data_IF_312964417133
#
_entry.id   IF_312964417133
#
_cell.length_a   1.000
_cell.length_b   1.000
_cell.length_c   1.000
_cell.angle_alpha   90.00
_cell.angle_beta   90.00
_cell.angle_gamma   90.00
#
_symmetry.space_group_name_H-M   'P 1'
#
loop_
_entity.id
_entity.type
_entity.pdbx_description
1 polymer ?
#
# COMPACT_ATOMS: atom_id res chain seq x y z
N UNK A 1 40.91 -15.15 -30.74
CA UNK A 1 41.62 -14.33 -30.49
C UNK A 1 41.12 -13.42 -29.81
N UNK A 2 41.59 -13.37 -28.55
CA UNK A 2 42.44 -12.98 -27.27
C UNK A 2 42.64 -11.43 -27.20
N UNK A 3 42.14 -10.82 -26.16
CA UNK A 3 43.11 -11.04 -24.66
C UNK A 3 41.99 -10.71 -23.79
N UNK A 4 42.05 -12.43 -23.02
CA UNK A 4 41.72 -12.16 -21.68
C UNK A 4 42.94 -11.53 -21.19
N UNK A 5 42.02 -10.39 -20.12
CA UNK A 5 42.86 -9.35 -18.88
C UNK A 5 42.07 -9.81 -17.68
N UNK A 6 42.48 -10.88 -16.81
CA UNK A 6 42.32 -10.49 -15.04
C UNK A 6 42.57 -9.14 -14.71
N UNK A 7 41.68 -8.58 -14.21
CA UNK A 7 42.14 -7.31 -13.29
C UNK A 7 41.23 -7.90 -11.72
N UNK A 8 42.67 -8.22 -10.59
CA UNK A 8 42.24 -8.53 -9.46
C UNK A 8 41.58 -6.89 -9.30
N UNK A 9 40.51 -6.85 -8.13
CA UNK A 9 40.24 -5.77 -7.52
C UNK A 9 38.99 -5.75 -7.66
N UNK A 10 38.39 -6.03 -6.59
CA UNK A 10 36.77 -6.26 -5.91
C UNK A 10 35.90 -4.81 -5.62
N UNK A 11 36.37 -4.11 -6.99
CA UNK A 11 34.66 -3.19 -6.68
C UNK A 11 33.70 -3.42 -6.96
N UNK A 12 32.43 -3.86 -5.95
CA UNK A 12 31.24 -4.39 -6.00
C UNK A 12 31.18 -2.95 -6.95
N UNK A 13 30.51 -3.76 -8.25
CA UNK A 13 29.98 -2.81 -9.41
C UNK A 13 28.33 -2.84 -8.77
N UNK A 14 28.16 -1.52 -8.15
CA UNK A 14 27.10 -0.99 -7.76
C UNK A 14 26.06 -1.16 -9.07
N UNK A 15 25.30 -2.50 -9.86
CA UNK A 15 24.48 -2.31 -10.84
C UNK A 15 23.21 -1.40 -10.04
N UNK A 16 22.62 -0.75 -10.70
CA UNK A 16 21.72 -0.06 -10.35
C UNK A 16 20.85 -0.76 -10.78
N UNK A 17 19.48 -1.68 -10.23
CA UNK A 17 18.51 -1.91 -10.98
C UNK A 17 17.89 -0.90 -11.91
N UNK A 18 18.07 -1.18 -13.40
CA UNK A 18 17.70 -0.23 -14.44
C UNK A 18 16.34 -0.05 -14.00
N UNK A 19 15.81 1.26 -13.80
CA UNK A 19 14.26 2.15 -13.63
C UNK A 19 13.83 1.98 -15.03
N UNK A 20 13.34 0.85 -15.05
CA UNK A 20 12.32 0.03 -16.64
C UNK A 20 11.34 0.92 -16.90
N UNK A 21 10.90 1.40 -17.67
CA UNK A 21 9.92 1.90 -18.44
C UNK A 21 10.15 3.27 -19.22
N UNK A 22 9.03 3.06 -20.81
CA UNK A 22 9.02 4.20 -21.28
C UNK A 22 7.67 4.93 -21.71
N UNK A 23 6.46 4.75 -20.08
CA UNK A 23 5.92 5.49 -20.46
C UNK A 23 5.75 6.88 -20.04
N UNK A 24 5.23 7.99 -21.04
CA UNK A 24 5.34 9.41 -20.92
C UNK A 24 5.39 10.16 -18.93
N UNK A 25 4.76 9.76 -18.39
CA UNK A 25 4.23 9.56 -16.98
C UNK A 25 5.71 9.32 -16.07
N UNK A 26 6.11 8.07 -16.73
CA UNK A 26 7.64 7.45 -16.12
C UNK A 26 8.52 8.39 -16.45
N UNK A 27 8.60 8.88 -18.04
CA UNK A 27 9.62 9.42 -18.41
C UNK A 27 9.66 10.87 -17.75
N UNK A 28 8.27 11.96 -17.57
CA UNK A 28 8.46 13.15 -16.98
C UNK A 28 9.06 12.99 -15.34
N UNK A 29 8.71 11.97 -14.65
CA UNK A 29 9.11 11.81 -13.50
C UNK A 29 10.63 11.31 -13.19
N UNK A 30 11.28 10.75 -14.42
CA UNK A 30 12.56 10.42 -14.31
C UNK A 30 13.57 12.01 -14.65
N UNK A 31 12.45 12.84 -15.41
CA UNK A 31 13.28 14.10 -15.04
C UNK A 31 13.23 15.24 -14.15
N UNK A 32 12.03 15.04 -13.64
CA UNK A 32 11.87 15.51 -12.19
C UNK A 32 13.09 15.46 -11.56
N UNK A 33 13.94 13.91 -11.05
CA UNK A 33 14.58 13.15 -10.47
C UNK A 33 16.07 13.41 -11.26
N UNK A 34 16.42 13.86 -12.33
CA UNK A 34 17.43 14.53 -12.75
C UNK A 34 17.50 15.94 -12.38
N UNK A 35 16.52 17.05 -12.71
CA UNK A 35 16.45 18.10 -11.68
C UNK A 35 16.76 18.50 -10.51
N UNK A 36 16.16 17.39 -9.81
CA UNK A 36 16.28 17.78 -8.55
C UNK A 36 18.00 17.48 -7.53
N UNK A 37 18.31 16.01 -8.63
CA UNK A 37 19.64 15.56 -8.33
C UNK A 37 20.47 16.37 -7.98
N UNK A 38 20.95 17.18 -8.74
CA UNK A 38 22.20 18.40 -8.32
C UNK A 38 21.97 19.02 -7.30
N UNK A 39 20.96 19.42 -6.57
CA UNK A 39 20.51 20.02 -5.22
C UNK A 39 20.68 19.20 -4.40
N UNK A 40 21.33 20.28 -3.04
CA UNK A 40 21.51 19.57 -1.49
C UNK A 40 20.43 20.19 -0.86
N UNK A 41 19.19 19.83 -1.42
CA UNK A 41 18.41 19.76 -0.61
C UNK A 41 17.29 18.24 -0.16
N UNK A 42 16.79 18.83 0.75
CA UNK A 42 15.99 17.52 1.14
C UNK A 42 15.15 17.34 0.07
N UNK A 43 14.67 16.22 -0.06
CA UNK A 43 13.51 15.31 -0.72
C UNK A 43 13.06 14.70 -0.14
N UNK A 44 11.28 14.79 -0.70
CA UNK A 44 10.01 13.85 -0.54
C UNK A 44 9.91 13.11 -1.28
N UNK A 45 9.99 12.24 -1.03
CA UNK A 45 9.56 11.25 -2.57
C UNK A 45 7.56 10.25 -2.02
N UNK A 46 6.58 10.94 -2.61
CA UNK A 46 5.35 10.35 -2.60
C UNK A 46 5.07 9.58 -3.12
N UNK A 47 4.58 7.94 -2.96
CA UNK A 47 3.75 7.12 -3.78
C UNK A 47 3.54 5.82 -2.87
N UNK A 48 2.74 5.20 -3.45
CA UNK A 48 1.56 3.73 -3.39
C UNK A 48 3.36 2.85 -3.13
N UNK A 49 2.50 1.72 -2.13
CA UNK A 49 3.39 0.65 -1.41
C UNK A 49 4.12 -0.26 -2.89
N UNK A 50 5.14 -0.74 -3.66
CA UNK A 50 5.94 -1.60 -4.05
C UNK A 50 5.79 -0.58 -5.28
N UNK A 51 5.56 1.24 -5.67
CA UNK A 51 6.02 1.64 -6.73
C UNK A 51 7.53 2.17 -7.01
N UNK A 52 8.55 1.10 -5.93
CA UNK A 52 9.57 1.65 -6.08
C UNK A 52 10.34 2.43 -5.72
N UNK A 53 9.78 3.32 -4.79
CA UNK A 53 10.38 4.59 -4.05
C UNK A 53 12.04 4.32 -4.09
N UNK A 54 12.76 2.95 -3.26
CA UNK A 54 13.98 2.83 -3.11
C UNK A 54 14.78 3.07 -4.23
N UNK A 55 14.17 2.91 -5.43
CA UNK A 55 15.27 2.88 -6.79
C UNK A 55 15.08 4.35 -7.31
N UNK A 56 14.18 5.18 -6.98
CA UNK A 56 13.85 6.52 -7.38
C UNK A 56 14.67 7.44 -6.16
N UNK A 57 15.24 7.00 -4.51
CA UNK A 57 16.13 7.58 -4.04
C UNK A 57 17.74 7.43 -4.44
N UNK A 58 18.01 6.10 -4.84
CA UNK A 58 18.93 5.37 -5.52
C UNK A 58 19.72 5.98 -6.97
N UNK A 59 18.57 6.65 -7.78
CA UNK A 59 18.99 7.36 -8.74
C UNK A 59 18.56 9.00 -8.49
N UNK A 60 18.10 9.61 -7.60
CA UNK A 60 18.44 11.00 -7.05
C UNK A 60 20.39 10.81 -6.46
N UNK A 61 20.47 10.06 -5.51
CA UNK A 61 21.97 10.01 -4.82
C UNK A 61 23.01 9.44 -5.90
N UNK A 62 22.83 9.08 -6.86
CA UNK A 62 23.66 8.33 -8.03
C UNK A 62 23.96 9.83 -8.95
N UNK A 63 22.47 10.47 -9.00
CA UNK A 63 22.16 11.69 -9.93
C UNK A 63 23.08 13.01 -9.59
N UNK A 64 23.55 12.98 -8.06
CA UNK A 64 23.65 13.88 -7.57
C UNK A 64 25.24 14.35 -7.57
N UNK A 65 25.74 15.07 -6.40
CA UNK A 65 27.39 15.71 -7.01
C UNK A 65 28.13 14.76 -5.50
N UNK A 66 26.83 13.93 -4.55
CA UNK A 66 27.31 12.84 -3.68
C UNK A 66 27.60 11.54 -3.62
N UNK A 67 27.36 11.38 -5.06
CA UNK A 67 27.69 9.88 -5.81
C UNK A 67 28.48 8.98 -5.28
N UNK A 68 29.62 9.28 -5.11
CA UNK A 68 30.66 8.19 -4.59
C UNK A 68 31.00 8.28 -3.32
N UNK A 69 29.72 8.72 -2.06
CA UNK A 69 29.70 8.99 -0.81
C UNK A 69 28.79 7.78 -0.96
N UNK A 70 28.43 7.54 1.33
CA UNK A 70 27.58 6.78 1.44
C UNK A 70 26.64 6.95 0.94
N UNK A 71 25.59 5.89 0.68
CA UNK A 71 24.16 5.87 0.64
C UNK A 71 23.79 5.15 1.43
N UNK A 72 23.26 5.70 2.80
CA UNK A 72 22.58 4.66 4.02
C UNK A 72 21.46 4.88 3.64
N UNK A 73 20.68 3.26 3.57
CA UNK A 73 19.40 3.61 3.78
C UNK A 73 18.79 2.97 4.74
N UNK A 74 17.33 3.70 5.40
CA UNK A 74 16.88 3.00 6.81
C UNK A 74 15.09 2.68 6.52
N UNK A 75 14.85 1.50 6.76
CA UNK A 75 13.55 1.33 6.68
C UNK A 75 12.92 1.88 7.62
N UNK A 76 11.91 2.85 8.28
CA UNK A 76 11.16 2.67 9.25
C UNK A 76 10.57 2.05 10.06
N UNK A 77 9.42 1.29 9.24
CA UNK A 77 8.92 0.18 9.90
C UNK A 77 8.88 -0.96 10.11
N UNK A 78 10.20 -1.13 9.64
CA UNK A 78 10.91 -2.37 10.36
C UNK A 78 11.18 -2.03 12.04
N UNK A 79 11.33 -1.02 12.43
CA UNK A 79 11.91 -0.87 13.75
C UNK A 79 10.88 -0.54 14.62
N UNK A 80 11.04 -0.72 16.25
CA UNK A 80 9.96 -0.17 17.30
C UNK A 80 10.90 1.29 17.10
N UNK A 81 9.29 2.12 17.89
CA UNK A 81 10.04 3.70 17.99
C UNK A 81 11.39 3.63 19.52
N UNK A 82 11.67 2.64 19.67
CA UNK A 82 13.20 2.66 20.93
C UNK A 82 14.37 2.23 20.12
N UNK A 83 13.82 1.35 19.06
CA UNK A 83 15.34 1.42 18.52
C UNK A 83 15.26 1.86 17.04
N UNK A 84 14.25 2.69 16.60
CA UNK A 84 14.68 3.65 15.60
C UNK A 84 15.18 4.75 16.27
N UNK A 85 14.95 5.56 16.96
CA UNK A 85 15.93 6.70 17.82
C UNK A 85 17.19 6.37 17.91
N UNK A 86 17.66 4.83 18.65
CA UNK A 86 19.37 4.10 18.68
C UNK A 86 19.77 4.10 17.38
N UNK A 87 19.03 4.06 16.63
CA UNK A 87 19.50 3.23 15.17
C UNK A 87 20.07 4.72 14.05
N UNK A 88 18.94 5.76 14.33
CA UNK A 88 19.48 6.80 13.91
C UNK A 88 20.28 7.78 14.19
N UNK A 89 20.16 7.83 15.79
CA UNK A 89 21.13 8.93 16.41
C UNK A 89 22.16 8.25 16.91
N UNK A 90 22.51 7.02 17.02
CA UNK A 90 23.54 6.33 18.00
C UNK A 90 23.27 6.16 19.40
N UNK A 91 24.26 5.28 20.17
CA UNK A 91 23.67 5.47 21.88
C UNK A 91 25.34 5.35 22.34
N UNK A 92 25.41 6.58 23.39
CA UNK A 92 26.37 6.13 24.49
C UNK A 92 26.50 4.41 25.20
N UNK A 93 27.65 4.26 25.56
CA UNK A 93 27.72 2.50 26.54
C UNK A 93 26.79 3.61 28.15
N UNK A 94 25.54 2.29 28.06
CA UNK A 94 24.83 2.75 29.19
C UNK A 94 23.86 3.98 29.00
N UNK A 95 22.77 3.90 28.04
CA UNK A 95 22.21 4.60 27.92
C UNK A 95 20.75 3.76 28.33
N UNK A 96 20.92 2.57 27.84
CA UNK A 96 19.52 1.85 28.29
C UNK A 96 20.40 0.09 28.54
N UNK A 97 19.55 -0.73 29.18
CA UNK A 97 19.58 -1.77 29.85
C UNK A 97 20.14 -2.74 28.61
N UNK A 98 21.57 -2.83 28.57
CA UNK A 98 21.86 -3.80 27.61
C UNK A 98 22.90 -2.78 26.70
N UNK A 99 23.12 -1.56 26.87
CA UNK A 99 24.38 -1.24 26.28
C UNK A 99 25.46 -0.94 26.30
N UNK A 100 25.81 -2.15 26.11
CA UNK A 100 27.31 -2.79 26.63
C UNK A 100 28.32 -2.36 26.02
N UNK A 101 28.27 -1.65 24.34
CA UNK A 101 29.45 -0.92 23.52
C UNK A 101 28.96 0.50 23.02
N UNK A 102 29.58 1.37 22.87
CA UNK A 102 28.87 2.79 22.19
C UNK A 102 28.61 2.49 20.63
N UNK A 103 27.69 2.47 19.89
CA UNK A 103 27.40 2.25 18.66
C UNK A 103 27.05 3.45 17.80
N UNK A 104 27.90 3.39 16.52
CA UNK A 104 27.19 4.73 15.87
C UNK A 104 26.12 4.85 15.08
N UNK A 105 25.27 6.29 14.99
CA UNK A 105 23.97 6.20 14.61
C UNK A 105 24.34 6.42 12.66
N UNK A 106 22.93 6.00 12.21
CA UNK A 106 22.45 6.07 10.91
C UNK A 106 22.69 7.64 10.10
N UNK A 107 22.93 8.55 10.75
CA UNK A 107 23.16 10.04 10.38
C UNK A 107 24.77 9.92 11.03
N UNK A 108 25.62 9.73 11.34
CA UNK A 108 26.80 9.32 11.69
C UNK A 108 27.55 8.77 10.27
N UNK A 109 26.98 7.52 9.51
CA UNK A 109 27.38 6.55 9.02
C UNK A 109 27.24 7.34 7.68
N UNK A 110 25.95 8.01 7.58
CA UNK A 110 26.01 8.72 6.48
C UNK A 110 26.25 10.26 5.78
N UNK A 111 27.26 10.59 7.24
CA UNK A 111 27.89 12.11 6.78
C UNK A 111 28.69 12.20 5.40
N UNK A 112 28.61 13.39 4.88
CA UNK A 112 28.96 13.95 3.53
C UNK A 112 28.20 12.66 2.64
N UNK A 113 27.25 11.70 2.77
CA UNK A 113 26.49 11.01 1.84
C UNK A 113 25.20 11.49 1.72
N UNK A 114 24.48 10.53 1.41
CA UNK A 114 22.73 10.85 1.42
C UNK A 114 22.37 9.85 2.90
N UNK A 115 21.17 9.83 3.26
CA UNK A 115 20.38 9.15 4.35
C UNK A 115 18.99 9.06 3.47
N UNK A 116 18.69 7.87 3.51
CA UNK A 116 17.63 7.57 2.66
C UNK A 116 16.23 7.14 3.92
N UNK A 117 15.68 7.47 4.11
CA UNK A 117 14.17 7.60 5.20
C UNK A 117 13.36 6.54 4.52
N UNK A 118 12.87 5.43 4.55
CA UNK A 118 11.42 4.83 4.21
C UNK A 118 10.36 4.72 5.42
N UNK A 119 9.65 5.14 4.50
CA UNK A 119 8.32 5.00 5.13
C UNK A 119 8.41 6.20 6.57
N UNK A 120 8.74 7.23 6.74
CA UNK A 120 8.79 8.65 7.36
C UNK A 120 8.01 8.50 8.40
N UNK A 121 6.74 8.63 7.61
CA UNK A 121 5.06 8.85 8.40
C UNK A 121 5.05 8.10 9.72
N UNK A 122 5.82 6.67 9.79
CA UNK A 122 5.64 5.41 10.67
C UNK A 122 6.83 6.31 12.02
N UNK A 123 7.53 7.19 12.35
CA UNK A 123 8.47 7.74 12.93
C UNK A 123 7.41 8.74 13.54
N UNK A 124 8.11 8.05 15.27
CA UNK A 124 7.33 8.91 16.57
C UNK A 124 7.67 9.90 16.51
N UNK A 125 6.80 11.22 17.24
CA UNK A 125 7.12 12.52 17.74
C UNK A 125 8.03 13.25 17.86
N UNK A 126 9.25 11.93 19.14
CA UNK A 126 10.59 12.62 19.89
C UNK A 126 11.07 12.32 18.70
N UNK A 127 11.49 11.32 18.08
CA UNK A 127 12.26 11.00 16.73
C UNK A 127 12.50 12.51 15.89
N UNK A 128 10.74 12.72 15.06
CA UNK A 128 11.07 13.64 14.63
C UNK A 128 10.97 15.07 14.94
N UNK A 129 11.60 15.23 15.82
CA UNK A 129 12.10 16.79 16.88
C UNK A 129 13.66 16.38 16.33
N UNK A 130 13.98 15.45 16.89
CA UNK A 130 15.49 15.05 16.58
C UNK A 130 15.92 15.47 15.06
N UNK A 131 15.29 14.64 14.64
CA UNK A 131 15.17 14.85 12.97
C UNK A 131 15.56 16.67 12.38
N UNK A 132 14.35 16.81 12.93
CA UNK A 132 14.39 18.29 12.58
C UNK A 132 15.71 19.21 13.12
N UNK A 133 16.13 19.11 13.71
CA UNK A 133 17.54 19.83 14.35
C UNK A 133 18.62 19.50 13.47
N UNK A 134 18.71 18.06 13.04
CA UNK A 134 19.41 17.76 11.91
C UNK A 134 19.11 18.38 10.65
N UNK A 135 17.84 18.65 10.07
CA UNK A 135 17.63 19.38 9.29
C UNK A 135 17.98 20.54 9.15
N UNK A 136 17.41 21.04 10.20
CA UNK A 136 17.65 22.56 10.52
C UNK A 136 19.07 22.93 10.86
N UNK A 137 20.28 22.71 11.35
CA UNK A 137 21.47 22.67 12.11
C UNK A 137 22.55 21.82 11.67
N UNK A 138 22.03 21.13 11.27
CA UNK A 138 23.03 19.85 10.70
C UNK A 138 23.77 19.29 12.01
N UNK A 139 23.27 19.30 12.78
CA UNK A 139 23.95 18.49 14.16
C UNK A 139 22.75 17.64 15.02
N UNK A 140 23.42 16.58 16.17
CA UNK A 140 22.40 15.90 16.80
C UNK A 140 23.10 15.36 18.19
N UNK A 141 22.74 15.03 19.12
CA UNK A 141 22.87 14.16 19.80
C UNK A 141 22.91 12.56 20.62
N UNK A 142 23.48 11.87 20.88
CA UNK A 142 23.23 10.62 20.97
C UNK A 142 22.70 10.37 22.21
N UNK A 143 21.90 9.01 22.07
CA UNK A 143 21.14 8.54 22.69
C UNK A 143 22.12 8.55 24.41
N UNK A 144 21.86 8.95 25.70
CA UNK A 144 22.30 9.19 26.49
C UNK A 144 23.89 9.83 26.70
N UNK A 145 24.17 10.95 25.69
CA UNK A 145 25.15 11.76 25.68
C UNK A 145 24.47 13.18 25.46
N UNK A 146 25.15 13.96 26.13
CA UNK A 146 24.44 15.50 25.72
C UNK A 146 25.53 16.09 24.63
N UNK A 147 26.85 15.50 24.06
CA UNK A 147 27.45 15.91 23.19
C UNK A 147 27.03 15.94 22.05
N UNK A 148 27.14 17.40 21.70
CA UNK A 148 26.38 18.18 20.02
C UNK A 148 27.57 17.03 18.79
N UNK A 149 27.23 16.34 18.03
CA UNK A 149 28.06 15.81 16.70
C UNK A 149 27.20 16.94 15.11
N UNK A 150 28.17 17.15 14.92
CA UNK A 150 27.84 18.32 13.53
C UNK A 150 27.98 16.93 12.25
N UNK A 151 26.96 16.32 11.27
CA UNK A 151 26.89 15.86 10.27
C UNK A 151 26.61 16.81 8.87
N UNK A 152 27.15 16.29 7.96
CA UNK A 152 26.51 16.92 6.45
C UNK A 152 25.97 15.78 5.79
N UNK A 153 24.46 15.90 5.97
CA UNK A 153 23.65 14.54 5.20
C UNK A 153 22.55 15.32 4.09
N UNK A 154 22.69 15.06 3.06
CA UNK A 154 21.06 14.94 2.15
C UNK A 154 20.51 13.37 2.64
N UNK A 155 19.44 14.36 2.85
CA UNK A 155 18.16 13.65 3.66
C UNK A 155 16.98 12.98 2.32
N UNK A 156 16.76 12.40 1.71
CA UNK A 156 16.20 11.85 1.17
C UNK A 156 14.95 11.14 1.76
N UNK A 157 13.31 11.20 2.00
CA UNK A 157 12.59 10.75 2.55
C UNK A 157 11.54 10.17 1.92
N UNK A 158 10.56 9.16 1.97
CA UNK A 158 9.83 8.28 1.23
C UNK A 158 8.48 8.04 2.46
N UNK A 159 7.49 7.93 1.46
CA UNK A 159 6.36 7.95 2.49
C UNK A 159 5.37 7.14 1.16
N UNK A 160 4.28 6.47 1.50
CA UNK A 160 2.97 6.12 1.15
C UNK A 160 1.86 6.82 1.90
N UNK A 161 1.81 7.51 2.99
CA UNK A 161 0.77 8.39 3.49
C UNK A 161 0.68 9.58 3.38
N UNK A 162 -0.49 9.94 3.44
CA UNK A 162 -0.39 11.52 3.24
C UNK A 162 -0.58 12.30 4.56
N UNK A 163 1.11 12.90 4.71
CA UNK A 163 1.48 13.71 5.20
C UNK A 163 0.94 14.67 5.91
N UNK A 164 0.01 15.54 5.47
CA UNK A 164 -0.67 16.30 5.77
C UNK A 164 -1.89 16.42 6.68
N UNK A 165 -2.71 15.24 5.73
CA UNK A 165 -3.46 14.70 7.16
C UNK A 165 -2.90 14.41 8.14
N UNK A 166 -1.59 13.66 8.17
CA UNK A 166 -1.24 13.32 9.32
C UNK A 166 -0.92 14.60 10.46
N UNK A 167 -0.42 15.68 10.19
CA UNK A 167 -0.05 16.90 10.49
C UNK A 167 -1.12 17.25 10.92
N UNK A 168 -2.31 17.42 10.60
CA UNK A 168 -3.80 17.99 10.77
C UNK A 168 -3.86 16.85 11.99
N UNK A 169 -3.37 15.48 12.26
CA UNK A 169 -3.85 14.76 13.68
C UNK A 169 -2.96 14.64 14.57
N UNK A 170 -2.50 15.56 14.40
CA UNK A 170 -1.14 15.78 15.31
C UNK A 170 0.00 14.91 15.42
N UNK A 171 -0.22 13.84 14.41
CA UNK A 171 0.48 12.68 14.29
C UNK A 171 2.12 12.67 14.00
N UNK A 172 2.35 13.89 12.88
CA UNK A 172 3.31 14.51 12.36
C UNK A 172 3.46 16.32 12.76
N UNK A 173 4.50 16.15 12.92
CA UNK A 173 5.29 17.90 12.74
C UNK A 173 4.97 18.25 11.92
N UNK A 174 4.59 19.58 11.37
CA UNK A 174 4.02 20.52 10.42
C UNK A 174 5.52 21.00 9.96
N UNK A 175 6.72 21.40 10.87
CA UNK A 175 8.02 22.39 10.75
C UNK A 175 8.89 21.36 10.27
N UNK A 176 8.64 19.52 10.65
CA UNK A 176 9.27 19.14 9.92
C UNK A 176 9.23 18.58 7.96
N UNK A 177 7.92 18.33 8.27
CA UNK A 177 7.12 18.88 6.75
C UNK A 177 7.26 19.99 6.03
N UNK A 178 7.79 21.28 5.95
CA UNK A 178 8.50 22.25 5.36
C UNK A 178 9.91 22.01 5.34
N UNK A 179 10.51 21.64 6.44
CA UNK A 179 12.09 21.72 5.60
C UNK A 179 11.88 19.99 4.88
N UNK A 180 11.37 19.27 5.29
CA UNK A 180 11.74 17.99 4.46
C UNK A 180 11.15 18.35 2.59
N UNK A 181 10.07 19.42 2.57
CA UNK A 181 9.22 19.48 1.51
C UNK A 181 10.08 20.60 0.59
N UNK A 182 11.26 20.77 0.51
CA UNK A 182 12.10 21.47 -0.26
C UNK A 182 11.37 20.96 -2.07
N UNK A 183 11.62 19.62 -2.26
CA UNK A 183 11.07 19.68 -3.43
C UNK A 183 10.30 18.00 -3.15
N UNK A 184 9.07 17.67 -4.13
CA UNK A 184 7.90 16.46 -3.47
C UNK A 184 7.79 15.92 -4.81
N UNK A 185 8.39 14.60 -4.95
CA UNK A 185 8.45 14.31 -6.21
C UNK A 185 7.27 12.70 -5.87
N UNK A 186 6.38 12.75 -6.97
CA UNK A 186 5.16 11.38 -7.23
C UNK A 186 5.85 10.77 -8.01
N UNK A 187 5.93 9.30 -7.07
CA UNK A 187 6.44 8.39 -7.74
C UNK A 187 4.72 7.71 -8.77
N UNK A 188 4.63 7.86 -10.30
CA UNK A 188 3.96 7.04 -10.92
C UNK A 188 2.71 5.91 -10.09
N UNK A 189 1.57 5.53 -9.96
CA UNK A 189 1.78 4.07 -10.16
C UNK A 189 1.40 3.39 -11.00
N UNK A 190 1.42 1.73 -11.43
CA UNK A 190 1.70 1.18 -12.41
C UNK A 190 0.64 1.54 -13.92
N UNK A 191 -0.65 1.55 -12.46
CA UNK A 191 -1.97 1.76 -13.43
C UNK A 191 -1.93 3.14 -14.68
N UNK A 192 -1.44 4.50 -13.66
CA UNK A 192 -0.79 5.62 -14.88
C UNK A 192 0.43 5.00 -15.79
N UNK A 193 1.34 4.25 -16.35
CA UNK A 193 2.14 3.85 -16.61
C UNK A 193 1.80 2.72 -18.01
N UNK A 194 0.96 3.63 -18.78
CA UNK A 194 0.65 2.74 -20.01
C UNK A 194 1.91 1.95 -20.81
N UNK A 195 2.01 1.06 -21.26
CA UNK A 195 2.47 0.80 -21.71
C UNK A 195 4.29 -0.36 -20.91
N UNK A 196 4.15 0.31 -19.79
CA UNK A 196 5.01 -0.36 -18.80
C UNK A 196 4.73 -1.64 -18.38
N UNK A 197 3.74 -1.66 -18.62
CA UNK A 197 3.00 -3.08 -17.32
C UNK A 197 3.95 -4.77 -18.87
N UNK A 198 4.24 -4.49 -20.08
CA UNK A 198 4.31 -5.48 -20.72
C UNK A 198 5.53 -5.60 -20.86
N UNK A 199 6.48 -4.52 -20.63
CA UNK A 199 8.38 -4.04 -20.79
C UNK A 199 8.45 -4.78 -19.51
N UNK A 200 8.17 -4.53 -18.01
CA UNK A 200 8.65 -5.08 -17.31
C UNK A 200 7.80 -6.18 -16.99
N UNK A 201 7.17 -7.01 -17.29
CA UNK A 201 6.57 -8.54 -17.33
C UNK A 201 7.31 -8.99 -18.10
N UNK A 202 8.17 -8.91 -19.09
CA UNK A 202 9.01 -9.29 -19.57
C UNK A 202 10.48 -9.24 -19.39
N UNK A 203 10.84 -8.18 -18.52
CA UNK A 203 11.65 -8.36 -17.77
C UNK A 203 11.86 -9.16 -16.78
N UNK A 204 10.92 -9.16 -16.08
CA UNK A 204 10.45 -10.06 -14.74
C UNK A 204 10.45 -12.09 -15.30
N UNK A 205 9.70 -12.47 -16.60
CA UNK A 205 9.80 -12.99 -17.06
C UNK A 205 11.22 -13.56 -17.68
N UNK A 206 11.97 -13.34 -18.15
CA UNK A 206 13.22 -13.42 -18.63
C UNK A 206 14.00 -13.68 -17.12
N UNK A 207 14.39 -12.83 -16.45
CA UNK A 207 14.97 -13.07 -14.89
C UNK A 207 14.60 -14.36 -14.63
N UNK A 208 13.26 -14.88 -14.39
CA UNK A 208 12.81 -16.03 -13.46
C UNK A 208 13.34 -17.12 -14.56
N UNK A 209 13.03 -17.33 -16.32
CA UNK A 209 13.05 -17.95 -16.77
C UNK A 209 14.16 -18.32 -16.25
N UNK A 210 15.61 -17.57 -16.69
CA UNK A 210 16.98 -17.75 -16.69
C UNK A 210 17.33 -18.22 -14.97
N UNK A 211 17.05 -17.59 -14.01
CA UNK A 211 17.34 -18.37 -12.66
C UNK A 211 15.96 -19.48 -12.58
N UNK A 212 15.47 -20.22 -13.25
CA UNK A 212 15.02 -21.73 -13.10
C UNK A 212 15.79 -22.10 -13.92
N UNK A 213 16.84 -21.88 -14.79
CA UNK A 213 17.70 -22.46 -15.82
C UNK A 213 16.75 -22.88 -17.10
N UNK A 214 16.16 -22.27 -17.97
CA UNK A 214 15.44 -22.34 -19.11
C UNK A 214 15.68 -21.75 -20.05
N UNK A 215 15.90 -22.51 -21.28
CA UNK A 215 16.95 -22.56 -22.45
C UNK A 215 15.70 -21.12 -23.45
N UNK A 216 14.21 -21.15 -22.80
CA UNK A 216 13.54 -20.18 -23.54
C UNK A 216 13.11 -19.26 -22.82
N UNK A 217 12.76 -17.94 -23.26
CA UNK A 217 12.17 -16.92 -22.11
C UNK A 217 10.54 -17.05 -23.00
N UNK A 218 9.83 -17.08 -21.65
CA UNK A 218 8.33 -17.96 -22.04
C UNK A 218 7.90 -16.17 -22.54
N UNK A 219 6.63 -16.71 -23.57
CA UNK A 219 6.14 -15.65 -24.05
C UNK A 219 4.86 -15.14 -23.57
N UNK A 220 4.50 -14.37 -23.04
CA UNK A 220 3.07 -13.49 -22.69
C UNK A 220 1.95 -13.88 -23.91
N UNK A 221 0.62 -14.70 -23.58
CA UNK A 221 -0.05 -14.46 -24.75
C UNK A 221 -0.71 -12.92 -24.55
N UNK A 222 -1.72 -12.57 -25.53
CA UNK A 222 -2.40 -11.74 -25.63
C UNK A 222 -3.09 -11.67 -24.52
N UNK A 223 -4.29 -12.77 -24.54
CA UNK A 223 -4.94 -12.82 -23.77
C UNK A 223 -4.53 -12.32 -21.79
N UNK A 224 -3.19 -13.13 -21.72
CA UNK A 224 -3.03 -12.51 -20.37
C UNK A 224 -2.35 -11.44 -20.38
N UNK A 225 -1.90 -10.59 -21.84
CA UNK A 225 -1.52 -9.19 -21.29
C UNK A 225 -2.50 -8.57 -21.42
N UNK A 226 -4.08 -8.49 -22.06
CA UNK A 226 -5.16 -7.99 -21.55
C UNK A 226 -5.43 -7.76 -20.18
N UNK A 227 -5.26 -9.23 -19.58
CA UNK A 227 -5.22 -9.28 -17.88
C UNK A 227 -4.68 -8.66 -17.20
N UNK A 228 -3.83 -8.43 -17.67
CA UNK A 228 -2.31 -7.51 -16.94
C UNK A 228 -3.00 -6.00 -17.08
N UNK A 229 -3.17 -5.87 -18.10
CA UNK A 229 -3.53 -3.96 -18.37
C UNK A 229 -4.74 -3.92 -17.59
N UNK A 230 -5.61 -4.76 -17.62
CA UNK A 230 -7.07 -4.47 -16.86
C UNK A 230 -6.41 -4.47 -15.56
N UNK A 231 -5.76 -4.99 -14.93
CA UNK A 231 -5.80 -5.18 -13.43
C UNK A 231 -5.69 -3.79 -12.76
N UNK A 232 -5.90 -3.37 -11.68
CA UNK A 232 -5.20 -2.47 -10.87
C UNK A 232 -4.59 -2.49 -10.12
N UNK A 233 -3.96 -3.53 -9.97
CA UNK A 233 -2.37 -3.01 -9.56
C UNK A 233 -2.00 -2.75 -7.90
N UNK A 234 -2.75 -3.08 -7.11
CA UNK A 234 -2.92 -2.34 -5.56
C UNK A 234 -1.30 -2.83 -5.22
N UNK A 235 -0.76 -3.39 -5.44
CA UNK A 235 0.91 -3.75 -4.64
C UNK A 235 2.06 -3.70 -6.05
N UNK A 236 1.31 -2.76 -7.06
CA UNK A 236 2.17 -2.13 -7.98
C UNK A 236 3.25 -2.81 -8.81
N UNK A 237 4.44 -2.50 -8.60
CA UNK A 237 5.35 -3.30 -9.50
C UNK A 237 6.13 -5.00 -8.59
N UNK A 238 5.58 -4.62 -7.33
CA UNK A 238 5.79 -5.56 -6.59
C UNK A 238 5.13 -6.44 -6.86
N UNK A 239 3.88 -6.77 -6.72
CA UNK A 239 3.12 -7.56 -7.13
C UNK A 239 2.97 -7.97 -8.44
N UNK A 240 3.34 -7.30 -9.39
CA UNK A 240 3.58 -7.49 -10.39
C UNK A 240 4.69 -8.33 -11.00
N UNK A 241 5.36 -8.27 -10.54
CA UNK A 241 7.02 -9.09 -10.35
C UNK A 241 6.58 -10.68 -9.96
N UNK A 242 5.98 -10.46 -8.44
CA UNK A 242 5.37 -11.76 -7.63
C UNK A 242 4.35 -12.79 -8.88
N UNK A 243 3.23 -11.97 -9.73
CA UNK A 243 2.18 -12.70 -10.26
C UNK A 243 3.09 -12.88 -11.35
N UNK A 244 4.06 -12.63 -12.16
CA UNK A 244 4.72 -12.71 -13.55
C UNK A 244 5.81 -13.75 -13.00
N UNK A 245 6.65 -13.94 -12.07
CA UNK A 245 7.35 -15.07 -11.67
C UNK A 245 7.24 -16.37 -11.17
N UNK A 246 5.55 -16.26 -10.99
CA UNK A 246 4.76 -17.38 -10.30
C UNK A 246 3.52 -17.87 -12.04
N UNK A 247 3.72 -16.90 -12.37
CA UNK A 247 3.41 -17.52 -14.20
C UNK A 247 4.40 -18.33 -14.41
N UNK A 248 5.64 -18.08 -14.64
CA UNK A 248 6.65 -18.11 -15.44
C UNK A 248 7.12 -19.76 -14.88
N UNK A 249 6.93 -19.65 -13.50
CA UNK A 249 7.34 -21.11 -12.68
C UNK A 249 6.18 -21.99 -12.84
N UNK A 250 4.89 -21.65 -13.02
CA UNK A 250 3.69 -22.62 -12.94
C UNK A 250 3.45 -23.32 -14.51
N UNK A 251 3.99 -22.59 -15.36
CA UNK A 251 3.80 -22.45 -17.04
C UNK A 251 5.18 -23.94 -17.12
N UNK A 252 4.38 -25.27 -17.24
CA UNK A 252 5.48 -26.13 -17.84
C UNK A 252 5.49 -25.93 -19.58
N UNK A 253 5.01 -25.17 -20.26
CA UNK A 253 5.33 -24.56 -21.68
C UNK A 253 5.84 -22.96 -22.05
N UNK A 254 6.10 -22.90 -22.97
CA UNK A 254 6.78 -22.03 -23.58
C UNK A 254 5.78 -20.26 -23.38
N UNK A 255 4.59 -20.06 -23.21
CA UNK A 255 3.77 -19.41 -23.72
C UNK A 255 2.48 -19.56 -22.48
N UNK A 256 2.61 -18.08 -21.48
CA UNK A 256 1.95 -17.96 -20.64
C UNK A 256 0.62 -17.74 -21.23
N UNK A 257 -0.39 -18.92 -20.73
CA UNK A 257 -1.54 -18.36 -21.34
C UNK A 257 -2.87 -17.95 -19.88
N UNK A 258 -2.64 -18.82 -18.86
CA UNK A 258 -3.58 -18.11 -17.86
C UNK A 258 -2.68 -17.31 -16.39
N UNK A 259 -3.21 -16.28 -16.05
CA UNK A 259 -2.18 -15.60 -14.89
C UNK A 259 -3.31 -15.65 -13.87
N UNK A 260 -2.59 -15.97 -12.48
CA UNK A 260 -3.01 -16.19 -11.39
C UNK A 260 -2.94 -15.10 -10.66
N UNK A 261 -3.43 -14.01 -10.67
CA UNK A 261 -3.78 -12.77 -9.83
C UNK A 261 -3.57 -13.21 -8.01
N UNK A 262 -4.48 -13.59 -7.64
CA UNK A 262 -4.71 -14.61 -6.01
C UNK A 262 -4.11 -15.90 -6.17
N UNK A 263 -3.04 -16.10 -5.47
CA UNK A 263 -2.35 -16.91 -4.72
C UNK A 263 -3.20 -17.57 -4.18
N UNK A 264 -4.22 -17.35 -3.39
CA UNK A 264 -4.88 -17.80 -1.72
C UNK A 264 -6.26 -18.29 -2.77
N UNK A 265 -6.21 -19.02 -3.48
CA UNK A 265 -7.57 -19.46 -4.48
C UNK A 265 -7.29 -21.25 -3.61
N UNK A 266 -8.14 -21.48 -2.93
CA UNK A 266 -7.59 -22.85 -1.83
C UNK A 266 -8.66 -23.24 -2.76
N UNK A 267 -7.98 -24.48 -3.49
CA UNK A 267 -8.98 -25.49 -4.92
C UNK A 267 -9.90 -26.55 -3.43
N UNK A 268 -9.09 -26.37 -2.17
CA UNK A 268 -10.22 -27.40 -1.05
C UNK A 268 -10.59 -26.78 -0.33
N UNK A 269 -11.94 -25.79 -0.44
CA UNK A 269 -13.10 -24.89 0.22
C UNK A 269 -13.13 -25.83 1.38
N UNK A 270 -12.90 -24.82 2.85
CA UNK A 270 -13.62 -25.16 4.04
C UNK A 270 -11.77 -25.69 4.75
N UNK A 271 -10.92 -25.50 4.43
CA UNK A 271 -9.69 -26.35 5.17
C UNK A 271 -9.20 -25.21 6.51
N UNK A 272 -9.16 -23.45 6.03
CA UNK A 272 -8.73 -22.49 6.69
C UNK A 272 -10.01 -22.38 7.43
N UNK A 273 -10.91 -22.38 8.47
CA UNK A 273 -11.55 -22.17 9.52
C UNK A 273 -10.59 -20.66 9.77
N UNK A 274 -11.79 -19.42 9.22
CA UNK A 274 -11.43 -18.04 10.15
C UNK A 274 -10.50 -18.02 11.42
N UNK A 275 -9.09 -18.44 11.43
CA UNK A 275 -8.39 -18.56 12.81
C UNK A 275 -8.43 -17.00 12.95
N UNK A 276 -9.44 -16.06 13.98
CA UNK A 276 -9.45 -15.55 14.67
C UNK A 276 -8.61 -14.18 14.06
N UNK A 277 -8.86 -13.72 12.95
CA UNK A 277 -8.42 -12.21 12.63
C UNK A 277 -9.66 -10.97 13.31
N UNK A 278 -10.57 -11.09 14.08
CA UNK A 278 -11.47 -9.89 14.37
C UNK A 278 -10.91 -8.81 13.03
N UNK A 279 -11.68 -8.57 11.55
CA UNK A 279 -12.14 -7.67 11.34
C UNK A 279 -13.40 -7.31 12.17
N UNK A 280 -12.84 -6.32 12.84
CA UNK A 280 -13.25 -4.92 13.38
C UNK A 280 -13.26 -4.33 11.64
N UNK A 281 -14.43 -4.25 11.16
CA UNK A 281 -14.44 -3.42 10.60
C UNK A 281 -14.67 -1.95 11.11
N UNK A 282 -13.90 -1.50 10.47
CA UNK A 282 -13.65 0.41 11.15
C UNK A 282 -14.85 0.67 11.48
N UNK A 283 -15.99 1.03 12.17
CA UNK A 283 -16.12 2.06 13.20
C UNK A 283 -15.59 2.81 13.59
N UNK A 284 -15.13 4.13 13.82
CA UNK A 284 -15.93 5.46 13.34
C UNK A 284 -15.02 6.47 13.30
N UNK A 285 -15.24 7.07 12.56
CA UNK A 285 -14.95 8.86 13.09
C UNK A 285 -16.66 9.32 12.46
N UNK A 286 -17.19 9.90 13.98
CA UNK A 286 -17.61 11.29 14.33
C UNK A 286 -18.46 10.48 15.98
N UNK A 287 -17.95 11.29 16.82
CA UNK A 287 -18.25 11.11 18.24
C UNK A 287 -19.85 12.08 18.53
N UNK A 288 -20.42 11.31 19.13
CA UNK A 288 -21.63 11.79 20.16
C UNK A 288 -22.27 11.32 20.98
N UNK A 289 -22.09 11.16 22.34
CA UNK A 289 -22.96 10.02 22.35
C UNK A 289 -23.79 11.07 23.59
N UNK A 290 -24.64 11.21 23.99
CA UNK A 290 -25.04 9.93 25.22
C UNK A 290 -26.62 9.41 25.04
N UNK A 291 -26.82 8.78 25.94
CA UNK A 291 -28.16 8.06 26.55
C UNK A 291 -28.85 6.65 25.78
N UNK A 292 -28.65 5.69 26.56
CA UNK A 292 -29.02 4.90 28.06
C UNK A 292 -30.44 3.91 27.58
N UNK A 293 -30.13 2.92 27.45
CA UNK A 293 -31.26 1.57 27.96
C UNK A 293 -32.36 1.20 27.26
N UNK A 294 -32.30 0.03 26.96
CA UNK A 294 -33.25 -1.20 26.88
C UNK A 294 -34.49 -1.31 25.81
N UNK A 295 -33.98 -2.96 26.08
CA UNK A 295 -34.99 -4.02 25.88
C UNK A 295 -35.82 -4.59 24.73
N UNK A 296 -35.35 -5.52 24.49
CA UNK A 296 -36.17 -7.09 23.70
C UNK A 296 -36.14 -7.39 22.38
N UNK A 297 -34.95 -8.30 22.38
CA UNK A 297 -35.85 -9.41 20.93
C UNK A 297 -37.11 -9.75 20.68
N UNK A 298 -37.57 -10.12 19.49
CA UNK A 298 -37.93 -10.78 18.30
C UNK A 298 -37.91 -10.60 17.16
N UNK A 299 -36.65 -11.34 16.73
CA UNK A 299 -36.55 -11.12 15.03
C UNK A 299 -36.46 -13.10 15.04
N UNK A 300 -37.39 -13.44 14.73
CA UNK A 300 -36.96 -14.76 14.04
C UNK A 300 -36.40 -14.45 12.88
N UNK A 301 -35.34 -15.68 12.16
CA UNK A 301 -34.56 -15.43 11.05
C UNK A 301 -35.08 -15.59 9.89
N UNK A 302 -34.62 -14.63 8.93
CA UNK A 302 -35.46 -14.81 7.73
C UNK A 302 -35.03 -15.88 7.37
N UNK A 303 -35.76 -17.20 6.63
CA UNK A 303 -35.63 -18.12 5.78
C UNK A 303 -35.04 -17.79 4.94
N UNK A 304 -33.79 -18.49 4.59
CA UNK A 304 -32.97 -18.15 3.39
C UNK A 304 -33.77 -18.93 1.92
N UNK A 305 -34.01 -19.40 2.36
CA UNK A 305 -34.58 -20.59 1.47
C UNK A 305 -35.78 -20.24 -0.07
N UNK A 306 -36.59 -18.92 1.06
CA UNK A 306 -37.56 -18.36 0.13
C UNK A 306 -36.97 -18.00 -1.24
N UNK A 307 -36.00 -16.97 -1.19
CA UNK A 307 -35.42 -16.37 -1.67
C UNK A 307 -34.86 -16.90 -3.50
N UNK A 308 -34.48 -17.79 -2.96
CA UNK A 308 -33.66 -18.74 -4.21
C UNK A 308 -35.12 -19.64 -4.78
N UNK A 309 -36.03 -19.77 -4.45
CA UNK A 309 -37.01 -20.30 -4.92
C UNK A 309 -37.96 -19.07 -6.00
N UNK A 310 -37.44 -17.90 -5.64
CA UNK A 310 -38.65 -17.05 -6.36
C UNK A 310 -37.80 -16.76 -7.53
N UNK A 311 -36.13 -16.51 -7.47
CA UNK A 311 -35.52 -16.26 -8.39
C UNK A 311 -35.45 -17.58 -9.54
N UNK A 312 -35.87 -18.33 -9.68
CA UNK A 312 -35.98 -19.31 -10.44
C UNK A 312 -37.35 -19.14 -11.10
N UNK A 313 -38.42 -18.94 -11.22
CA UNK A 313 -39.57 -17.98 -11.76
C UNK A 313 -38.85 -17.00 -13.05
N UNK A 314 -40.43 -17.00 -13.67
CA UNK A 314 -40.48 -15.81 -14.72
C UNK A 314 -40.61 -14.25 -13.79
N UNK A 315 -40.03 -13.67 -14.61
CA UNK A 315 -39.37 -12.40 -14.15
C UNK A 315 -40.69 -11.53 -13.58
N UNK A 316 -41.97 -11.56 -14.11
CA UNK A 316 -43.42 -11.10 -14.05
C UNK A 316 -44.08 -11.88 -12.91
N UNK A 317 -44.26 -13.06 -12.05
CA UNK A 317 -44.22 -14.15 -11.34
C UNK A 317 -43.63 -13.67 -9.69
N UNK A 318 -42.14 -13.89 -10.41
CA UNK A 318 -41.14 -13.48 -8.86
C UNK A 318 -40.92 -12.25 -8.54
N UNK A 319 -41.59 -11.19 -9.28
CA UNK A 319 -41.92 -9.55 -8.94
C UNK A 319 -43.07 -10.16 -7.73
N UNK A 320 -44.38 -10.64 -8.37
CA UNK A 320 -45.25 -10.49 -7.22
C UNK A 320 -45.31 -11.14 -5.85
N UNK A 321 -44.80 -12.05 -5.78
CA UNK A 321 -44.64 -12.99 -5.34
C UNK A 321 -43.33 -12.34 -3.93
N UNK A 322 -42.38 -11.56 -4.62
CA UNK A 322 -41.87 -10.46 -3.83
C UNK A 322 -42.66 -9.39 -3.22
N UNK A 323 -43.44 -9.17 -3.82
CA UNK A 323 -44.17 -7.49 -3.74
C UNK A 323 -45.21 -8.00 -2.48
N UNK A 324 -45.95 -9.35 -2.44
CA UNK A 324 -46.67 -9.72 -1.47
C UNK A 324 -46.00 -10.47 -0.50
N UNK A 325 -44.83 -10.96 -0.46
CA UNK A 325 -43.86 -11.27 0.75
C UNK A 325 -43.48 -10.28 1.25
N UNK A 326 -43.15 -8.93 0.86
CA UNK A 326 -42.65 -7.45 1.17
C UNK A 326 -43.90 -6.88 2.27
N UNK A 327 -44.90 -7.39 1.64
CA UNK A 327 -46.57 -6.11 2.19
C UNK A 327 -46.56 -7.29 3.10
N UNK A 328 -46.88 -8.33 3.70
CA UNK A 328 -47.20 -8.97 4.11
C UNK A 328 -46.18 -9.00 5.49
N UNK A 329 -44.56 -8.94 5.20
CA UNK A 329 -43.65 -9.24 6.47
C UNK A 329 -44.04 -7.70 7.17
N UNK A 330 -44.11 -6.43 6.17
CA UNK A 330 -43.97 -5.15 6.92
C UNK A 330 -45.75 -4.96 7.69
N UNK A 331 -46.69 -5.57 7.08
CA UNK A 331 -48.21 -5.27 7.87
C UNK A 331 -47.85 -6.33 9.10
N UNK A 332 -47.44 -7.80 9.25
CA UNK A 332 -47.10 -8.55 10.43
C UNK A 332 -46.34 -7.58 11.53
N UNK A 333 -44.86 -6.91 10.93
CA UNK A 333 -43.92 -6.14 11.87
C UNK A 333 -44.90 -4.77 12.95
N UNK A 334 -45.76 -4.58 12.13
CA UNK A 334 -46.67 -3.27 12.06
C UNK A 334 -48.22 -3.36 12.94
N UNK A 335 -48.60 -4.89 13.23
CA UNK A 335 -49.54 -4.79 13.59
C UNK A 335 -50.49 -4.62 12.89
N UNK A 336 -50.65 -4.52 11.50
CA UNK A 336 -51.41 -4.59 10.22
C UNK A 336 -51.86 -3.03 10.51
N UNK A 337 -51.15 -2.06 11.09
CA UNK A 337 -51.30 -0.63 10.65
C UNK A 337 -50.84 0.01 9.31
N UNK A 338 -51.33 0.23 8.41
CA UNK A 338 -51.21 0.12 7.02
C UNK A 338 -50.57 1.79 6.51
N UNK A 339 -50.55 2.54 7.59
CA UNK A 339 -50.40 3.46 7.61
C UNK A 339 -48.23 3.73 7.99
N UNK A 340 -47.79 2.39 8.86
CA UNK A 340 -46.54 2.70 9.58
C UNK A 340 -45.75 1.97 8.59
N UNK A 341 -46.75 0.20 7.62
CA UNK A 341 -46.44 -0.70 6.97
C UNK A 341 -46.05 0.09 5.58
N UNK A 342 -46.86 1.40 5.22
CA UNK A 342 -46.02 2.13 4.11
C UNK A 342 -44.62 2.73 4.85
N UNK A 343 -44.81 3.46 5.24
CA UNK A 343 -43.92 4.17 5.93
C UNK A 343 -42.46 3.58 5.99
N UNK A 344 -42.38 2.24 6.38
CA UNK A 344 -41.38 1.43 6.65
C UNK A 344 -41.16 0.42 5.67
N UNK A 345 -41.70 0.63 4.20
CA UNK A 345 -41.41 0.08 3.17
C UNK A 345 -41.04 1.51 2.26
N UNK A 346 -40.82 2.54 2.68
CA UNK A 346 -40.56 3.53 1.44
C UNK A 346 -41.74 4.04 0.74
N UNK A 347 -43.04 3.60 0.69
CA UNK A 347 -44.12 3.66 -0.07
C UNK A 347 -44.86 5.08 0.37
N UNK A 348 -46.07 5.40 -0.59
CA UNK A 348 -47.19 6.27 -0.57
C UNK A 348 -47.85 5.39 -0.06
N UNK A 349 -48.46 5.97 1.00
CA UNK A 349 -49.88 5.47 0.97
C UNK A 349 -50.91 4.61 0.56
N UNK A 350 -51.26 5.48 -0.39
CA UNK A 350 -51.93 5.14 -2.28
C UNK A 350 -51.20 4.31 -2.67
N UNK A 351 -50.32 4.33 -2.70
CA UNK A 351 -49.14 3.36 -3.70
C UNK A 351 -49.61 1.89 -2.78
N UNK A 352 -49.64 1.81 -1.25
CA UNK A 352 -49.61 0.51 -0.67
C UNK A 352 -50.44 0.04 -0.46
N UNK A 353 -51.85 1.21 -0.36
CA UNK A 353 -53.17 0.59 -0.66
C UNK A 353 -53.46 -0.15 -2.02
N UNK A 354 -52.71 0.60 -3.11
CA UNK A 354 -53.17 0.02 -4.30
C UNK A 354 -52.69 -1.66 -3.99
N UNK A 355 -51.50 -1.67 -4.22
CA UNK A 355 -50.52 -3.06 -4.34
C UNK A 355 -51.03 -4.18 -3.03
N UNK A 356 -51.51 -3.84 -1.92
CA UNK A 356 -52.64 -4.53 -0.73
C UNK A 356 -53.43 -4.72 -1.76
N UNK A 357 -54.21 -3.82 -2.35
CA UNK A 357 -55.95 -4.54 -2.86
C UNK A 357 -55.52 -5.09 -4.04
N UNK A 358 -54.34 -5.53 -4.64
CA UNK A 358 -53.93 -6.13 -5.38
C UNK A 358 -53.65 -7.71 -5.33
N UNK A 359 -53.58 -8.02 -4.05
CA UNK A 359 -53.28 -9.20 -3.67
C UNK A 359 -53.79 -9.34 -2.19
N UNK A 360 -55.31 -8.74 -2.51
CA UNK A 360 -56.67 -8.69 -1.51
C UNK A 360 -57.00 -10.58 -1.31
N UNK A 361 -56.76 -11.19 -1.96
CA UNK A 361 -57.27 -12.24 -2.30
C UNK A 361 -56.27 -13.97 -1.82
N UNK A 362 -55.40 -12.77 -1.47
CA UNK A 362 -53.95 -13.63 -0.68
C UNK A 362 -53.50 -13.43 0.59
N UNK A 363 -53.90 -12.38 0.73
CA UNK A 363 -53.73 -11.58 2.53
C UNK A 363 -54.68 -11.59 3.27
#
# INVERSE_FOLDING_TARGET
MVISSQRKGGRKHFSIPEAIGQSETFLEFQEQISKVAPIERPVLILGERGTGKELAASKIHFLSKRWQKPLITLNCSALTPTLIGSELFGYEKGAFTGAGARQEGRFEKASEGTLFLDEIGTIPMEVQEKILRVVEYGSFERVGSSKSINVDVRIVAATNVDLFLMVQKGLFKADLLDRLSFEVIYVPPLRKRQGDILVLANHFAARMAFELGRDEIPRISSSALQALESYSWPGNIRELKNVIERAVYKSCSDKIKEISFNPFNNPFGDALEDVGLGKKKKKDESFQNPKVIDESNSNEPINVNVMDEILKKPFKQAIGELEFHLISKALKECRFNQKNAAKRLGLSYDQFRGIKKKYSNKI
#
